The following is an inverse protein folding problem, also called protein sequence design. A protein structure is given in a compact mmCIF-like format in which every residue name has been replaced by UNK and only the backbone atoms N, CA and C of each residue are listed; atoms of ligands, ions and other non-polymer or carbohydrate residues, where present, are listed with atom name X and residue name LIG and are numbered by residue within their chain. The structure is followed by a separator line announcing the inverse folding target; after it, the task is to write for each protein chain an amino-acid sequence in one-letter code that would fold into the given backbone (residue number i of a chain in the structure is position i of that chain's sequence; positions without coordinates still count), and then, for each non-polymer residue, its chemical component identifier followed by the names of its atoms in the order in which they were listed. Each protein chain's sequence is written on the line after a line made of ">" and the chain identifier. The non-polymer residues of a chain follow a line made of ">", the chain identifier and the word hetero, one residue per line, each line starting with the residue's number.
data_IF_263350529489
#
_entry.id   IF_263350529489
#
_cell.length_a   1.000
_cell.length_b   1.000
_cell.length_c   1.000
_cell.angle_alpha   90.00
_cell.angle_beta   90.00
_cell.angle_gamma   90.00
#
_symmetry.space_group_name_H-M   'P 1'
#
loop_
_entity.id
_entity.type
_entity.pdbx_description
1 polymer ?
#
# COMPACT_ATOMS: atom_id res chain seq x y z
N UNK A 1 -3.69 1.50 26.47
CA UNK A 1 -1.95 1.96 26.04
C UNK A 1 -1.22 0.64 26.56
N UNK A 2 0.02 0.72 25.79
CA UNK A 2 1.09 0.30 25.45
C UNK A 2 0.96 -1.20 24.60
N UNK A 3 0.74 -0.99 23.20
CA UNK A 3 0.78 -2.21 22.30
C UNK A 3 1.73 -1.92 20.98
N UNK A 4 1.11 -0.36 20.78
CA UNK A 4 1.80 0.38 19.63
C UNK A 4 3.10 0.74 20.17
N UNK A 5 3.54 1.32 21.20
CA UNK A 5 4.53 1.56 22.30
C UNK A 5 5.47 0.35 22.33
N UNK A 6 4.86 -0.93 22.32
CA UNK A 6 5.39 -2.10 22.24
C UNK A 6 6.11 -2.60 21.04
N UNK A 7 5.53 -2.76 19.62
CA UNK A 7 5.95 -3.59 18.55
C UNK A 7 7.01 -2.10 18.42
N UNK A 8 6.62 -0.53 18.41
CA UNK A 8 7.69 0.27 17.89
C UNK A 8 8.80 0.02 18.68
N UNK A 9 8.24 -0.06 19.67
CA UNK A 9 9.98 -0.41 21.11
C UNK A 9 10.76 -1.54 20.13
N UNK A 10 9.88 -2.76 19.90
CA UNK A 10 10.53 -3.97 19.53
C UNK A 10 11.03 -4.28 18.37
N UNK A 11 10.93 -3.01 17.33
CA UNK A 11 11.30 -2.35 15.91
C UNK A 11 12.72 -2.02 15.93
N UNK A 12 12.79 -0.97 17.00
CA UNK A 12 13.86 0.10 17.39
C UNK A 12 14.90 -1.05 17.82
N UNK A 13 14.61 -1.73 19.03
CA UNK A 13 15.64 -2.61 19.21
C UNK A 13 16.25 -3.76 18.61
N UNK A 14 15.80 -3.99 17.74
CA UNK A 14 15.61 -4.78 16.59
C UNK A 14 16.74 -4.26 15.58
N UNK A 15 16.32 -3.27 15.10
CA UNK A 15 17.49 -2.26 14.45
C UNK A 15 18.31 -2.19 14.49
N UNK A 16 18.51 -1.85 15.75
CA UNK A 16 20.01 -1.37 16.64
C UNK A 16 20.90 -2.78 17.04
N UNK A 17 20.15 -3.92 17.34
CA UNK A 17 21.12 -4.93 17.34
C UNK A 17 21.32 -5.61 16.09
N UNK A 18 20.61 -5.35 15.22
CA UNK A 18 21.55 -5.94 13.70
C UNK A 18 22.29 -5.37 13.31
N UNK A 19 22.22 -3.50 13.49
CA UNK A 19 23.36 -2.75 13.07
C UNK A 19 24.50 -3.14 14.25
N UNK A 20 24.26 -3.35 14.83
CA UNK A 20 25.64 -3.82 15.96
C UNK A 20 26.24 -5.21 15.17
N UNK A 21 25.46 -6.46 14.64
CA UNK A 21 25.80 -7.16 14.41
C UNK A 21 26.34 -7.44 13.22
N UNK A 22 25.99 -6.54 12.32
CA UNK A 22 26.66 -6.19 11.31
C UNK A 22 28.19 -5.60 11.31
N UNK A 23 28.02 -4.92 12.09
CA UNK A 23 28.95 -4.01 12.72
C UNK A 23 30.27 -4.80 12.86
N UNK A 24 29.91 -5.62 13.77
CA UNK A 24 30.67 -6.99 14.62
C UNK A 24 31.18 -7.75 13.62
N UNK A 25 30.38 -8.59 12.92
CA UNK A 25 30.92 -9.37 11.78
C UNK A 25 32.14 -8.92 11.26
N UNK A 26 31.71 -7.38 10.21
CA UNK A 26 32.41 -6.72 9.73
C UNK A 26 34.00 -6.67 10.32
N UNK A 27 34.21 -5.73 11.08
CA UNK A 27 35.02 -5.54 12.33
C UNK A 27 35.98 -7.16 12.70
N UNK A 28 34.79 -8.20 13.04
CA UNK A 28 35.84 -9.56 12.98
C UNK A 28 36.30 -10.28 11.79
N UNK A 29 35.82 -10.18 10.32
CA UNK A 29 36.31 -10.31 9.28
C UNK A 29 37.56 -9.79 9.07
N UNK A 30 37.80 -8.57 9.12
CA UNK A 30 39.01 -7.44 9.12
C UNK A 30 39.92 -7.96 9.95
N UNK A 31 39.68 -8.01 11.23
CA UNK A 31 40.21 -8.41 12.21
C UNK A 31 41.11 -10.36 12.18
N UNK A 32 40.67 -11.23 11.68
CA UNK A 32 40.85 -12.40 10.66
C UNK A 32 41.59 -12.33 9.61
N UNK A 33 41.41 -11.74 8.69
CA UNK A 33 42.34 -11.16 7.40
C UNK A 33 43.46 -10.03 7.88
N UNK A 34 43.70 -9.23 8.47
CA UNK A 34 44.57 -8.63 8.82
C UNK A 34 45.96 -9.21 10.16
N UNK A 35 45.12 -10.02 10.98
CA UNK A 35 45.86 -11.33 11.62
C UNK A 35 47.50 -11.70 11.12
N UNK A 36 48.74 -10.99 12.07
CA UNK A 36 49.73 -10.95 11.02
C UNK A 36 50.05 -12.68 11.58
N UNK A 37 50.39 -13.61 11.00
CA UNK A 37 50.94 -14.31 10.44
C UNK A 37 52.42 -15.13 11.08
N UNK A 38 52.35 -15.07 12.41
CA UNK A 38 54.09 -15.44 12.73
C UNK A 38 54.94 -16.45 12.16
N UNK A 39 55.99 -16.44 11.64
CA UNK A 39 56.58 -17.35 11.19
C UNK A 39 56.62 -18.96 11.67
N UNK A 40 56.49 -18.92 13.20
CA UNK A 40 56.56 -20.24 13.73
C UNK A 40 54.94 -20.58 13.75
N UNK A 41 53.42 -19.89 13.46
CA UNK A 41 52.50 -19.99 13.31
C UNK A 41 52.04 -20.45 12.49
N UNK A 42 53.18 -20.37 10.74
CA UNK A 42 52.63 -20.87 9.66
C UNK A 42 52.02 -22.15 9.45
N UNK A 43 51.77 -22.62 10.13
CA UNK A 43 50.95 -24.07 9.96
C UNK A 43 49.90 -24.16 8.97
N UNK A 44 50.03 -24.91 7.67
CA UNK A 44 48.74 -24.98 7.28
C UNK A 44 47.40 -25.68 7.73
N UNK A 45 47.37 -25.87 9.17
CA UNK A 45 46.19 -26.21 10.18
C UNK A 45 45.50 -24.65 10.46
N UNK A 46 46.13 -24.04 10.69
CA UNK A 46 45.88 -22.16 11.09
C UNK A 46 45.57 -21.86 10.24
N UNK A 47 45.93 -21.86 8.53
CA UNK A 47 45.80 -21.25 7.84
C UNK A 47 44.07 -21.55 7.15
N UNK A 48 43.74 -22.74 7.53
CA UNK A 48 42.32 -23.32 7.21
C UNK A 48 41.36 -23.25 8.28
N UNK A 49 41.99 -22.92 9.33
CA UNK A 49 41.51 -22.48 10.42
C UNK A 49 40.57 -21.16 10.43
N UNK A 50 41.84 -20.25 10.09
CA UNK A 50 41.62 -18.97 9.82
C UNK A 50 40.75 -18.85 8.69
N UNK A 51 40.96 -19.71 7.59
CA UNK A 51 40.04 -19.56 6.31
C UNK A 51 38.61 -19.82 6.28
N UNK A 52 38.41 -20.96 7.68
CA UNK A 52 36.93 -21.23 8.62
C UNK A 52 36.37 -20.26 8.56
N UNK A 53 37.06 -19.86 9.62
CA UNK A 53 36.88 -18.46 10.44
C UNK A 53 35.99 -17.23 9.84
N UNK A 54 36.97 -16.52 8.55
CA UNK A 54 36.53 -16.07 7.27
C UNK A 54 35.52 -16.14 7.37
N UNK A 55 35.06 -17.79 6.36
CA UNK A 55 33.75 -17.81 5.56
C UNK A 55 32.38 -17.92 6.71
N UNK A 56 33.01 -18.19 7.77
CA UNK A 56 31.99 -18.37 8.96
C UNK A 56 31.25 -16.76 9.32
N UNK A 57 32.18 -16.12 9.39
CA UNK A 57 32.01 -14.58 9.39
C UNK A 57 32.08 -14.00 8.03
N UNK A 58 31.53 -14.12 7.06
CA UNK A 58 31.31 -13.53 6.15
C UNK A 58 29.71 -14.15 5.92
N UNK A 59 29.23 -15.57 5.93
CA UNK A 59 27.81 -15.72 6.17
C UNK A 59 26.63 -15.19 7.43
N UNK A 60 27.49 -14.89 7.72
CA UNK A 60 26.79 -14.44 9.58
C UNK A 60 26.31 -12.77 8.93
N UNK A 61 27.62 -11.96 8.71
CA UNK A 61 27.76 -10.89 7.82
C UNK A 61 26.11 -10.96 6.67
N UNK A 62 26.34 -11.53 5.65
CA UNK A 62 25.02 -11.85 4.90
C UNK A 62 23.96 -12.12 5.54
N UNK A 63 23.86 -13.39 6.34
CA UNK A 63 23.05 -13.23 7.56
C UNK A 63 22.21 -11.97 7.99
N UNK A 64 23.20 -11.45 8.76
CA UNK A 64 22.56 -10.31 9.30
C UNK A 64 21.97 -9.15 8.32
N UNK A 65 22.33 -8.67 6.96
CA UNK A 65 22.34 -7.98 6.26
C UNK A 65 20.79 -8.08 5.72
N UNK A 66 20.33 -9.70 4.97
CA UNK A 66 19.08 -10.09 5.00
C UNK A 66 18.07 -9.83 6.02
N UNK A 67 18.09 -9.96 7.47
CA UNK A 67 17.49 -9.38 8.43
C UNK A 67 17.24 -8.15 8.48
N UNK A 68 18.71 -7.60 8.18
CA UNK A 68 18.32 -5.89 7.94
C UNK A 68 17.08 -5.38 6.70
N UNK A 69 17.29 -6.34 5.72
CA UNK A 69 16.69 -6.07 4.53
C UNK A 69 14.98 -6.34 4.59
N UNK A 70 14.94 -7.78 5.55
CA UNK A 70 13.63 -8.19 6.17
C UNK A 70 13.03 -6.82 6.86
N UNK A 71 13.85 -6.10 7.66
CA UNK A 71 13.55 -5.28 8.78
C UNK A 71 12.91 -4.29 7.81
N UNK A 72 13.61 -3.44 7.08
CA UNK A 72 12.98 -3.01 6.25
C UNK A 72 12.00 -2.44 5.43
N UNK A 73 11.29 -4.33 5.26
CA UNK A 73 10.40 -4.84 4.05
C UNK A 73 9.09 -4.43 5.02
N UNK A 74 9.40 -5.15 6.73
CA UNK A 74 8.20 -4.85 7.36
C UNK A 74 7.36 -3.08 7.46
N UNK A 75 8.69 -2.56 7.58
CA UNK A 75 8.77 -0.94 8.33
C UNK A 75 8.07 -0.11 6.82
N UNK A 76 8.30 -0.87 5.64
CA UNK A 76 7.70 -0.10 4.62
C UNK A 76 5.95 -0.56 4.34
N UNK A 77 5.65 -2.24 4.82
CA UNK A 77 4.58 -3.01 4.85
C UNK A 77 3.64 -1.76 6.23
N UNK A 78 4.06 -1.35 7.41
CA UNK A 78 3.65 -0.32 8.00
C UNK A 78 3.57 0.94 7.96
N UNK A 79 4.25 1.17 7.25
CA UNK A 79 4.14 2.72 6.32
C UNK A 79 3.30 2.88 5.17
N UNK A 80 2.54 1.42 3.92
CA UNK A 80 1.65 1.40 3.05
C UNK A 80 0.52 0.74 3.75
N UNK A 81 0.12 0.15 4.92
CA UNK A 81 -1.07 -0.72 5.35
C UNK A 81 -1.31 -0.18 6.38
N UNK A 82 -0.44 0.81 7.23
CA UNK A 82 -0.81 1.72 8.59
C UNK A 82 -0.05 0.13 9.63
N UNK A 83 -0.63 0.42 10.84
CA UNK A 83 -0.45 0.13 12.27
C UNK A 83 -0.91 -1.48 11.84
N UNK A 84 0.05 -2.76 12.07
CA UNK A 84 -0.37 -4.07 11.92
C UNK A 84 -1.64 -4.73 12.76
N UNK A 85 -2.62 -3.86 11.97
CA UNK A 85 -4.27 -4.94 12.74
C UNK A 85 -4.33 -6.34 12.16
N UNK A 86 -4.30 -7.03 12.87
CA UNK A 86 -4.54 -8.80 12.60
C UNK A 86 -5.83 -8.85 11.36
N UNK A 87 -5.58 -9.68 10.66
CA UNK A 87 -6.13 -9.94 9.77
C UNK A 87 -7.79 -10.20 10.49
N UNK A 88 -9.23 -9.16 9.85
CA UNK A 88 -10.43 -9.26 10.40
C UNK A 88 -10.17 -8.19 11.46
N UNK A 89 -9.46 -7.12 12.74
CA UNK A 89 -9.54 -6.74 13.07
C UNK A 89 -9.43 -5.11 12.36
N UNK A 90 -10.34 -4.34 12.32
CA UNK A 90 -10.59 -2.77 11.76
C UNK A 90 -10.89 -3.30 10.44
N UNK A 91 -10.86 -3.76 10.03
CA UNK A 91 -11.26 -3.85 8.76
C UNK A 91 -12.61 -3.49 8.25
N UNK A 92 -14.14 -3.74 8.89
CA UNK A 92 -14.94 -2.76 8.61
C UNK A 92 -15.04 -1.64 9.14
N UNK A 93 -13.43 -1.18 10.26
CA UNK A 93 -13.99 0.63 10.10
C UNK A 93 -12.70 0.68 9.26
N UNK A 94 -12.35 0.29 9.13
CA UNK A 94 -11.36 0.91 7.47
C UNK A 94 -12.10 0.99 6.53
N UNK A 95 -12.66 0.05 5.77
CA UNK A 95 -13.76 -0.01 5.28
C UNK A 95 -15.57 0.98 5.53
N UNK A 96 -15.53 1.15 6.41
CA UNK A 96 -16.89 1.83 6.92
C UNK A 96 -16.34 3.59 6.76
N UNK A 97 -14.81 3.65 6.49
CA UNK A 97 -14.34 4.84 6.61
C UNK A 97 -13.89 5.20 5.15
N UNK A 98 -13.58 3.97 4.11
CA UNK A 98 -13.24 4.22 2.75
C UNK A 98 -14.44 4.35 1.79
N UNK A 99 -15.73 3.79 2.53
CA UNK A 99 -16.80 4.02 2.37
C UNK A 99 -17.60 5.12 2.03
N UNK A 100 -17.70 6.53 3.53
CA UNK A 100 -17.63 7.36 3.90
C UNK A 100 -16.90 8.13 2.72
N UNK A 101 -16.01 8.19 2.58
CA UNK A 101 -14.67 9.01 1.71
C UNK A 101 -15.18 8.93 0.18
N UNK A 102 -15.20 7.86 0.05
CA UNK A 102 -15.80 7.41 -1.67
C UNK A 102 -16.64 8.34 -1.48
N UNK A 103 -18.19 8.06 -0.57
CA UNK A 103 -19.53 8.48 -0.86
C UNK A 103 -19.58 10.35 -0.87
N UNK A 104 -18.16 10.92 0.10
CA UNK A 104 -18.29 12.21 0.16
C UNK A 104 -17.37 12.25 -1.44
N UNK A 105 -16.65 11.74 -1.72
CA UNK A 105 -15.77 12.25 -3.16
C UNK A 105 -17.09 12.19 -4.20
N UNK A 106 -17.56 11.48 -4.26
CA UNK A 106 -19.01 11.12 -5.37
C UNK A 106 -19.99 12.02 -5.23
N UNK A 107 -20.21 12.30 -3.87
CA UNK A 107 -21.30 13.31 -3.72
C UNK A 107 -20.91 15.17 -4.60
N UNK A 108 -19.08 15.18 -3.84
CA UNK A 108 -18.46 16.30 -4.84
C UNK A 108 -18.77 16.74 -6.24
N UNK A 109 -18.41 15.24 -6.41
CA UNK A 109 -18.48 14.79 -8.50
C UNK A 109 -20.14 14.91 -8.82
N UNK A 110 -21.03 14.81 -8.04
CA UNK A 110 -22.58 14.75 -8.48
C UNK A 110 -22.56 16.50 -8.37
N UNK A 111 -22.43 17.18 -7.20
CA UNK A 111 -22.91 18.47 -7.18
C UNK A 111 -21.48 19.33 -8.61
N UNK A 112 -20.59 19.07 -9.02
CA UNK A 112 -19.61 19.34 -10.06
C UNK A 112 -20.64 18.95 -11.25
N UNK A 113 -20.87 17.94 -11.33
CA UNK A 113 -21.79 17.24 -12.27
C UNK A 113 -23.16 18.38 -13.06
N UNK A 114 -23.95 18.58 -11.75
CA UNK A 114 -25.03 19.08 -12.03
C UNK A 114 -24.77 20.89 -12.23
N UNK A 115 -23.76 21.25 -11.47
CA UNK A 115 -22.94 22.53 -11.87
C UNK A 115 -22.86 22.98 -13.24
N UNK A 116 -21.93 22.12 -13.74
CA UNK A 116 -21.69 22.36 -15.32
C UNK A 116 -23.03 21.58 -16.50
N UNK A 117 -23.98 20.95 -15.65
CA UNK A 117 -24.89 20.49 -16.58
C UNK A 117 -26.13 22.13 -16.46
N UNK A 118 -25.92 22.84 -15.38
CA UNK A 118 -26.78 23.92 -15.10
C UNK A 118 -26.43 25.34 -15.91
N UNK A 119 -24.68 25.29 -15.62
CA UNK A 119 -24.02 26.18 -16.51
C UNK A 119 -24.25 25.71 -18.54
N UNK A 120 -23.99 25.16 -18.70
CA UNK A 120 -24.44 24.57 -20.07
C UNK A 120 -25.48 24.40 -20.62
N UNK A 121 -26.31 23.84 -19.79
CA UNK A 121 -28.03 24.70 -20.20
C UNK A 121 -28.39 25.95 -19.70
N UNK A 122 -27.83 27.02 -18.86
CA UNK A 122 -27.99 28.30 -18.66
C UNK A 122 -27.62 29.18 -20.17
N UNK A 123 -26.12 28.29 -21.02
CA UNK A 123 -25.45 28.74 -21.97
C UNK A 123 -26.63 28.61 -23.35
N UNK A 124 -26.93 27.18 -23.17
CA UNK A 124 -27.68 27.03 -24.02
C UNK A 124 -29.40 27.38 -24.19
N UNK A 125 -29.52 28.19 -23.07
CA UNK A 125 -31.22 28.76 -22.94
C UNK A 125 -30.61 30.08 -23.50
N UNK A 126 -29.41 30.20 -23.59
CA UNK A 126 -29.30 31.42 -24.12
C UNK A 126 -29.02 31.70 -25.56
N UNK A 127 -29.20 30.64 -26.14
CA UNK A 127 -28.63 30.13 -27.46
C UNK A 127 -30.10 29.05 -28.10
N UNK A 128 -30.85 29.46 -27.71
CA UNK A 128 -32.37 28.80 -28.25
C UNK A 128 -33.39 28.99 -27.90
N UNK A 129 -33.61 30.18 -28.55
CA UNK A 129 -34.95 30.76 -28.77
C UNK A 129 -35.69 30.28 -30.17
N UNK A 130 -35.31 28.99 -30.10
CA UNK A 130 -36.21 28.28 -31.60
C UNK A 130 -36.05 26.56 -31.57
N UNK A 131 -37.56 26.17 -30.95
CA UNK A 131 -38.15 24.98 -31.12
C UNK A 131 -38.22 23.76 -30.34
N UNK A 132 -39.08 24.09 -29.09
CA UNK A 132 -39.30 23.03 -28.50
C UNK A 132 -40.51 23.11 -28.50
N UNK A 133 -41.56 22.61 -29.53
CA UNK A 133 -43.05 22.86 -29.44
C UNK A 133 -43.17 21.22 -29.74
N UNK A 134 -42.82 20.08 -30.84
CA UNK A 134 -42.94 19.23 -31.70
C UNK A 134 -42.83 17.85 -31.17
N UNK A 135 -42.42 17.81 -29.69
CA UNK A 135 -41.57 16.50 -29.27
C UNK A 135 -42.76 15.86 -28.44
N UNK A 136 -43.77 16.67 -27.49
CA UNK A 136 -44.73 15.88 -26.84
C UNK A 136 -46.08 15.66 -27.22
N UNK A 137 -46.62 16.36 -29.27
CA UNK A 137 -47.44 15.52 -29.63
C UNK A 137 -47.49 13.88 -30.16
N UNK A 138 -46.16 13.64 -30.01
CA UNK A 138 -46.02 11.52 -30.94
C UNK A 138 -46.85 11.11 -29.68
N UNK A 139 -46.46 11.24 -28.56
CA UNK A 139 -46.00 10.12 -27.47
C UNK A 139 -48.03 9.79 -27.12
N UNK A 140 -48.74 11.05 -27.22
CA UNK A 140 -50.09 10.90 -26.66
C UNK A 140 -51.16 10.30 -28.03
N UNK A 141 -50.96 10.74 -28.92
CA UNK A 141 -51.60 10.07 -30.23
C UNK A 141 -51.11 8.50 -30.46
N UNK A 142 -50.13 8.05 -29.81
CA UNK A 142 -50.71 6.27 -29.86
C UNK A 142 -51.23 5.47 -29.38
N UNK A 143 -51.51 5.97 -28.07
CA UNK A 143 -52.01 4.99 -26.73
C UNK A 143 -53.59 5.75 -27.09
N UNK A 144 -54.22 5.48 -27.95
CA UNK A 144 -55.63 5.76 -28.17
C UNK A 144 -56.34 4.50 -29.18
N UNK A 145 -55.39 4.19 -29.98
CA UNK A 145 -56.46 2.94 -30.59
C UNK A 145 -55.99 1.75 -30.35
N UNK A 146 -55.03 1.21 -29.51
CA UNK A 146 -54.78 -0.05 -28.90
C UNK A 146 -55.71 -0.74 -27.92
N UNK A 147 -57.19 -0.23 -27.66
CA UNK A 147 -57.90 -0.39 -26.69
C UNK A 147 -59.16 -0.43 -27.34
N UNK A 148 -59.59 -0.98 -28.51
CA UNK A 148 -61.03 -0.96 -29.37
C UNK A 148 -61.29 -2.26 -29.40
N UNK A 149 -60.50 -3.33 -29.55
CA UNK A 149 -60.21 -5.03 -30.16
C UNK A 149 -60.27 -6.07 -29.51
N UNK A 150 -61.56 -6.19 -27.98
CA UNK A 150 -61.86 -7.31 -27.31
C UNK A 150 -63.31 -7.08 -27.34
N UNK A 151 -64.45 -7.32 -28.17
CA UNK A 151 -65.85 -7.40 -27.85
C UNK A 151 -65.95 -8.57 -27.17
N UNK A 152 -67.47 -8.59 -26.07
CA UNK A 152 -67.30 -9.97 -25.97
C UNK A 152 -68.68 -10.85 -26.34
N UNK A 153 -68.44 -11.86 -26.55
CA UNK A 153 -69.39 -13.21 -26.14
C UNK A 153 -69.14 -14.40 -26.78
#
# INVERSE_FOLDING_TARGET
>A
MNREQAATGNLRERSDRLIASVLKHFVNLVKLTTEPIDGASASVGQAMSNKMAIDMETTALIQSVEELLQLTRLIRELIIIGPLRKPGEGEKEAEERSAKEVQNVVGLLNKIRTQVREGLVKESLGQSEFGQGAYNALVDGNKAEASSQVGPR
#
